data_IF_910167779839
#
_entry.id   IF_910167779839
#
_cell.length_a   1.000
_cell.length_b   1.000
_cell.length_c   1.000
_cell.angle_alpha   90.00
_cell.angle_beta   90.00
_cell.angle_gamma   90.00
#
_symmetry.space_group_name_H-M   'P 1'
#
loop_
_entity.id
_entity.type
_entity.pdbx_description
1 polymer ?
#
# COMPACT_ATOMS: atom_id res chain seq x y z
N UNK A 1 -9.70 4.07 -14.73
CA UNK A 1 -8.59 5.74 -14.44
C UNK A 1 -8.06 6.27 -15.80
N UNK A 2 -7.76 5.71 -17.06
CA UNK A 2 -7.26 5.95 -18.32
C UNK A 2 -8.45 6.33 -19.38
N UNK A 3 -9.52 6.74 -19.03
CA UNK A 3 -9.88 7.70 -19.49
C UNK A 3 -10.38 9.12 -19.03
N UNK A 4 -10.09 8.98 -17.86
CA UNK A 4 -10.11 10.48 -17.21
C UNK A 4 -9.52 11.14 -17.15
N UNK A 5 -8.21 10.58 -17.09
CA UNK A 5 -6.86 11.42 -17.68
C UNK A 5 -6.90 11.84 -19.21
N UNK A 6 -7.14 11.00 -20.13
CA UNK A 6 -7.60 11.65 -21.45
C UNK A 6 -8.35 13.09 -21.82
N UNK A 7 -9.40 12.82 -20.55
CA UNK A 7 -10.35 14.23 -21.06
C UNK A 7 -9.85 14.98 -20.91
N UNK A 8 -9.23 15.40 -19.17
CA UNK A 8 -8.59 16.30 -18.94
C UNK A 8 -6.71 17.10 -19.76
N UNK A 9 -6.29 16.31 -20.48
CA UNK A 9 -5.47 16.60 -21.43
C UNK A 9 -6.15 17.38 -22.34
N UNK A 10 -7.21 16.33 -22.85
CA UNK A 10 -7.72 17.46 -24.13
C UNK A 10 -8.36 18.63 -23.80
N UNK A 11 -8.77 19.11 -22.43
CA UNK A 11 -9.49 19.90 -21.92
C UNK A 11 -8.70 21.31 -21.94
N UNK A 12 -7.42 20.59 -21.41
CA UNK A 12 -5.84 21.51 -21.43
C UNK A 12 -5.29 22.04 -22.51
N UNK A 13 -5.53 21.31 -23.45
CA UNK A 13 -5.16 21.79 -24.74
C UNK A 13 -6.10 22.75 -25.66
N UNK A 14 -7.56 22.50 -25.37
CA UNK A 14 -8.51 23.70 -26.00
C UNK A 14 -8.11 24.78 -25.50
N UNK A 15 -7.94 24.88 -24.13
CA UNK A 15 -7.69 26.12 -23.21
C UNK A 15 -6.27 27.06 -23.59
N UNK A 16 -5.23 26.56 -24.24
CA UNK A 16 -4.42 26.75 -24.47
C UNK A 16 -4.23 27.22 -25.64
N UNK A 17 -4.68 26.46 -26.90
CA UNK A 17 -5.21 26.83 -27.86
C UNK A 17 -6.24 28.62 -28.37
N UNK A 18 -7.04 28.39 -27.44
CA UNK A 18 -7.75 29.51 -26.95
C UNK A 18 -7.23 31.14 -26.73
N UNK A 19 -6.14 30.67 -25.53
CA UNK A 19 -5.28 31.44 -25.41
C UNK A 19 -4.19 32.27 -25.79
N UNK A 20 -3.83 31.38 -26.78
CA UNK A 20 -2.75 31.82 -27.87
C UNK A 20 -2.64 32.24 -28.77
N UNK A 21 -4.02 31.58 -29.71
CA UNK A 21 -4.42 31.76 -31.26
C UNK A 21 -5.58 32.67 -31.61
N UNK A 22 -6.06 33.65 -30.59
CA UNK A 22 -6.68 34.62 -30.58
C UNK A 22 -7.86 34.36 -31.69
N UNK A 23 -8.21 33.04 -32.01
CA UNK A 23 -9.46 33.03 -33.12
C UNK A 23 -10.76 32.72 -32.56
N UNK A 24 -11.32 33.96 -32.18
CA UNK A 24 -12.59 33.76 -32.14
C UNK A 24 -13.73 33.56 -33.19
N UNK A 25 -14.70 32.36 -33.12
CA UNK A 25 -15.12 31.75 -33.96
C UNK A 25 -15.56 32.27 -35.06
N UNK A 26 -15.23 31.26 -36.45
CA UNK A 26 -15.52 31.07 -37.34
C UNK A 26 -17.13 29.89 -37.42
N UNK A 27 -18.29 30.82 -36.90
CA UNK A 27 -19.53 30.30 -37.62
C UNK A 27 -19.53 30.18 -39.20
N UNK A 28 -19.30 28.92 -39.62
CA UNK A 28 -19.86 28.34 -40.94
C UNK A 28 -21.44 28.25 -41.11
N UNK A 29 -21.66 29.25 -41.77
CA UNK A 29 -23.52 29.25 -42.21
C UNK A 29 -23.47 28.59 -43.33
N UNK A 30 -24.14 27.54 -43.35
CA UNK A 30 -24.62 26.80 -44.41
C UNK A 30 -25.78 27.42 -44.99
N UNK A 31 -25.65 28.29 -46.48
CA UNK A 31 -26.24 28.70 -46.81
C UNK A 31 -27.51 27.43 -48.46
N UNK A 32 -28.28 27.27 -47.80
CA UNK A 32 -29.32 27.02 -49.05
C UNK A 32 -30.74 27.37 -49.15
N UNK A 33 -31.09 28.22 -50.11
CA UNK A 33 -31.83 28.32 -50.38
C UNK A 33 -32.57 30.06 -50.16
N UNK A 34 -32.17 30.83 -51.63
CA UNK A 34 -32.97 31.66 -52.39
C UNK A 34 -33.92 32.27 -51.89
N UNK A 35 -34.23 33.72 -51.67
CA UNK A 35 -34.91 34.10 -53.10
C UNK A 35 -35.09 35.89 -53.16
N UNK A 36 -35.04 36.34 -54.47
CA UNK A 36 -34.92 37.86 -54.75
C UNK A 36 -35.75 38.64 -53.97
N UNK A 37 -35.07 39.55 -54.05
CA UNK A 37 -35.56 40.88 -53.82
C UNK A 37 -35.29 42.29 -52.99
N UNK A 38 -34.84 43.16 -53.98
CA UNK A 38 -33.74 44.84 -53.76
C UNK A 38 -32.39 44.80 -53.16
N UNK A 39 -31.84 45.06 -54.41
CA UNK A 39 -30.58 45.91 -54.68
C UNK A 39 -30.98 47.33 -54.39
N UNK A 40 -30.73 48.09 -52.78
CA UNK A 40 -30.53 49.49 -53.08
C UNK A 40 -30.30 50.34 -51.90
N UNK A 41 -29.52 49.37 -50.63
CA UNK A 41 -28.72 49.85 -49.39
C UNK A 41 -28.26 49.74 -49.21
N UNK A 42 -26.64 49.16 -49.92
CA UNK A 42 -25.80 48.52 -49.85
C UNK A 42 -24.42 49.59 -49.56
N UNK A 43 -24.73 50.74 -50.66
CA UNK A 43 -23.83 52.21 -50.87
C UNK A 43 -23.07 52.78 -50.28
N UNK A 44 -23.91 53.35 -49.36
CA UNK A 44 -23.78 53.90 -48.03
C UNK A 44 -23.33 53.92 -46.95
N UNK A 45 -22.69 52.54 -46.22
CA UNK A 45 -22.22 51.94 -45.19
C UNK A 45 -21.01 51.52 -46.03
N UNK A 46 -20.19 51.54 -47.18
CA UNK A 46 -18.92 51.19 -47.82
C UNK A 46 -18.16 52.24 -47.51
N UNK A 47 -18.88 53.77 -47.83
CA UNK A 47 -17.53 54.92 -47.93
C UNK A 47 -17.81 55.10 -45.92
N UNK A 48 -18.15 54.61 -45.36
CA UNK A 48 -17.97 55.22 -43.53
C UNK A 48 -16.99 53.99 -43.03
N UNK A 49 -16.86 53.17 -43.52
CA UNK A 49 -15.54 52.08 -42.86
C UNK A 49 -14.13 52.32 -43.39
N UNK A 50 -14.04 53.19 -44.37
CA UNK A 50 -12.63 53.45 -45.29
C UNK A 50 -11.62 54.47 -43.95
N UNK A 51 -12.09 55.01 -42.82
CA UNK A 51 -11.42 56.07 -42.30
C UNK A 51 -11.23 55.48 -41.08
N UNK A 52 -11.55 54.39 -40.62
CA UNK A 52 -11.15 53.59 -39.48
C UNK A 52 -9.53 52.63 -39.63
N UNK A 53 -8.74 53.70 -39.27
CA UNK A 53 -6.88 53.76 -39.43
C UNK A 53 -7.47 52.84 -37.92
N UNK A 54 -6.59 51.30 -37.61
CA UNK A 54 -6.60 50.98 -36.03
C UNK A 54 -5.21 51.31 -35.81
N UNK A 55 -5.54 51.48 -34.40
CA UNK A 55 -4.08 51.80 -33.94
C UNK A 55 -3.09 51.13 -33.74
N UNK A 56 -1.86 51.33 -34.59
CA UNK A 56 -0.91 50.45 -34.65
C UNK A 56 -0.39 49.54 -33.39
N UNK A 57 -0.49 48.55 -33.52
CA UNK A 57 -0.29 47.84 -32.46
C UNK A 57 1.15 47.78 -32.15
N UNK A 58 1.86 48.20 -30.64
CA UNK A 58 3.13 48.08 -30.27
C UNK A 58 3.70 47.39 -30.67
N UNK A 59 4.73 46.99 -31.55
CA UNK A 59 5.55 46.21 -31.88
C UNK A 59 6.27 45.59 -30.48
N UNK A 60 5.57 44.47 -30.30
CA UNK A 60 6.66 43.84 -28.91
C UNK A 60 7.85 44.18 -28.73
N UNK A 61 8.64 45.08 -28.08
CA UNK A 61 10.33 44.60 -28.34
C UNK A 61 10.20 43.67 -28.04
N UNK A 62 11.75 42.55 -29.35
CA UNK A 62 12.16 41.65 -29.02
C UNK A 62 12.40 40.89 -27.00
N UNK A 63 13.21 41.93 -26.95
CA UNK A 63 13.62 41.56 -25.62
C UNK A 63 12.61 41.58 -24.60
N UNK A 64 11.71 42.30 -24.62
CA UNK A 64 10.31 41.76 -23.59
C UNK A 64 9.71 40.09 -23.98
N UNK A 65 9.64 39.55 -25.30
CA UNK A 65 9.32 38.01 -25.39
C UNK A 65 10.66 37.25 -24.75
N UNK A 66 11.61 37.37 -24.65
CA UNK A 66 13.04 36.44 -24.08
C UNK A 66 12.54 36.78 -22.98
N UNK A 67 12.35 37.73 -22.36
CA UNK A 67 12.44 37.52 -20.91
C UNK A 67 10.95 36.59 -20.37
N UNK A 68 9.70 36.94 -21.02
CA UNK A 68 8.46 36.14 -20.83
C UNK A 68 8.71 34.60 -20.43
N UNK A 69 9.61 34.32 -22.08
CA UNK A 69 9.95 32.65 -21.91
C UNK A 69 10.93 32.38 -21.27
N UNK A 70 11.73 32.54 -20.58
CA UNK A 70 12.34 32.67 -19.73
C UNK A 70 12.10 32.11 -18.42
N UNK A 71 11.07 33.45 -18.03
CA UNK A 71 10.10 33.21 -16.38
C UNK A 71 9.72 31.80 -16.53
N UNK A 72 9.20 31.83 -17.74
CA UNK A 72 7.59 30.34 -17.73
C UNK A 72 8.75 29.06 -17.93
N UNK A 73 9.79 29.24 -18.49
CA UNK A 73 10.82 27.72 -18.19
C UNK A 73 11.14 27.65 -16.73
N UNK A 74 11.76 28.81 -16.00
CA UNK A 74 12.16 28.62 -15.30
C UNK A 74 11.23 28.17 -14.14
N UNK A 75 9.96 28.49 -14.56
CA UNK A 75 8.93 28.53 -13.27
C UNK A 75 8.11 26.82 -13.77
N UNK A 76 8.16 26.15 -15.14
CA UNK A 76 7.97 25.29 -15.17
C UNK A 76 9.11 24.35 -14.81
N UNK A 77 10.13 24.41 -14.12
CA UNK A 77 11.28 23.99 -14.07
C UNK A 77 11.45 23.44 -12.58
N UNK A 78 11.09 24.90 -12.03
CA UNK A 78 10.48 24.39 -10.49
C UNK A 78 9.37 23.64 -9.93
N UNK A 79 8.79 23.54 -11.24
CA UNK A 79 6.86 23.18 -10.64
C UNK A 79 7.48 21.72 -11.00
N UNK A 80 8.40 21.53 -11.75
CA UNK A 80 9.15 19.68 -12.26
C UNK A 80 10.22 19.59 -10.87
N UNK A 81 10.89 20.17 -10.29
CA UNK A 81 11.38 20.04 -9.40
C UNK A 81 10.73 19.67 -8.09
N UNK A 82 9.31 20.53 -7.64
CA UNK A 82 8.60 20.58 -6.68
C UNK A 82 8.03 18.74 -6.85
N UNK A 83 7.36 18.13 -8.10
CA UNK A 83 6.68 17.19 -8.53
C UNK A 83 7.61 15.94 -8.14
N UNK A 84 8.58 16.24 -8.17
CA UNK A 84 9.92 14.99 -8.05
C UNK A 84 10.10 14.68 -7.11
N UNK A 85 10.06 16.13 -6.03
CA UNK A 85 10.73 15.88 -4.65
C UNK A 85 10.06 15.08 -3.80
N UNK A 86 8.62 14.81 -3.79
CA UNK A 86 7.46 13.80 -3.56
C UNK A 86 7.11 12.53 -3.35
N UNK A 87 8.39 11.83 -4.58
CA UNK A 87 8.13 10.49 -5.00
C UNK A 87 9.00 9.55 -4.19
N UNK A 88 9.82 10.59 -2.97
CA UNK A 88 10.68 10.19 -1.95
C UNK A 88 10.53 9.54 -0.56
N UNK A 89 9.36 9.27 -0.60
CA UNK A 89 8.31 8.40 0.86
C UNK A 89 9.26 7.19 0.71
N UNK A 90 10.46 7.21 0.90
CA UNK A 90 11.19 5.81 1.20
C UNK A 90 10.15 4.85 2.26
N UNK A 91 9.59 3.43 1.48
CA UNK A 91 8.87 2.62 2.17
C UNK A 91 9.32 2.26 3.45
N UNK A 92 8.20 2.49 4.18
CA UNK A 92 8.57 2.16 5.54
C UNK A 92 8.27 0.68 6.31
N UNK A 93 7.29 0.27 5.76
CA UNK A 93 6.18 -0.79 5.84
C UNK A 93 6.67 -2.03 5.01
N UNK A 94 6.88 -3.17 5.73
CA UNK A 94 6.96 -4.15 5.18
C UNK A 94 6.46 -5.52 5.57
N UNK A 95 6.17 -6.30 3.99
CA UNK A 95 5.02 -7.13 4.35
C UNK A 95 5.16 -8.46 4.25
N UNK A 96 4.40 -9.67 4.58
CA UNK A 96 4.02 -10.89 4.10
C UNK A 96 3.04 -11.53 3.98
N UNK A 97 2.25 -12.24 3.00
CA UNK A 97 1.38 -13.27 2.92
C UNK A 97 1.68 -14.79 3.51
N UNK A 98 2.57 -14.85 3.08
CA UNK A 98 3.36 -16.54 2.72
C UNK A 98 4.41 -16.54 4.26
N UNK A 99 4.08 -16.00 5.07
CA UNK A 99 5.10 -16.34 6.73
C UNK A 99 4.35 -17.61 6.86
N UNK A 100 5.38 -18.39 7.56
CA UNK A 100 4.96 -19.74 8.43
C UNK A 100 4.83 -19.31 9.90
N UNK A 101 4.20 -20.56 10.27
CA UNK A 101 4.03 -21.12 11.76
C UNK A 101 3.91 -22.29 11.68
N UNK A 102 4.21 -22.96 12.84
CA UNK A 102 4.21 -23.84 13.61
C UNK A 102 4.28 -24.19 15.08
N UNK A 103 3.72 -25.08 15.41
CA UNK A 103 3.68 -25.41 17.12
C UNK A 103 4.04 -27.05 17.09
N UNK A 104 4.28 -27.24 18.24
CA UNK A 104 4.40 -28.79 18.73
C UNK A 104 4.00 -28.85 20.16
N UNK A 105 3.39 -29.82 20.72
CA UNK A 105 2.67 -30.11 21.80
C UNK A 105 2.85 -31.34 22.36
N UNK A 106 3.94 -31.95 21.89
CA UNK A 106 4.36 -33.35 21.88
C UNK A 106 5.27 -33.79 23.29
N UNK A 107 4.42 -35.04 23.85
CA UNK A 107 4.73 -35.71 24.60
C UNK A 107 5.96 -36.77 24.34
N UNK A 108 7.56 -36.67 24.72
CA UNK A 108 8.46 -37.45 24.07
C UNK A 108 8.58 -39.08 23.61
N UNK A 109 7.38 -39.41 24.58
CA UNK A 109 6.74 -41.28 24.48
C UNK A 109 5.91 -41.35 23.88
N UNK A 110 4.66 -40.35 23.21
CA UNK A 110 3.63 -40.49 21.96
C UNK A 110 3.52 -39.55 21.10
N UNK A 111 3.03 -40.17 20.11
CA UNK A 111 2.71 -39.98 18.89
C UNK A 111 3.16 -37.84 18.40
N UNK A 112 3.69 -37.25 17.86
CA UNK A 112 3.91 -36.29 17.44
C UNK A 112 2.78 -35.61 17.37
N UNK A 113 2.07 -34.37 18.15
CA UNK A 113 1.50 -33.07 17.87
C UNK A 113 1.71 -31.97 17.82
N UNK A 114 2.29 -31.99 16.69
CA UNK A 114 2.12 -31.22 15.48
C UNK A 114 1.16 -30.21 14.42
N UNK A 115 1.54 -29.23 13.98
CA UNK A 115 0.76 -28.70 12.83
C UNK A 115 1.68 -27.64 12.21
N UNK A 116 1.79 -27.17 10.96
CA UNK A 116 2.16 -26.31 10.88
C UNK A 116 1.07 -25.24 9.58
N UNK A 117 1.29 -23.87 9.53
CA UNK A 117 0.73 -22.86 8.43
C UNK A 117 1.57 -22.11 7.69
N UNK A 118 1.55 -22.36 6.29
CA UNK A 118 2.09 -21.44 5.42
C UNK A 118 1.29 -20.20 4.97
N UNK A 119 0.57 -19.32 5.54
CA UNK A 119 0.00 -18.40 4.89
C UNK A 119 -0.18 -17.38 6.18
N UNK A 120 0.60 -17.12 6.71
CA UNK A 120 0.76 -16.25 7.81
C UNK A 120 0.50 -14.75 7.65
N UNK A 121 -0.01 -13.99 7.38
CA UNK A 121 0.52 -12.82 7.11
C UNK A 121 1.03 -11.59 8.39
N UNK A 122 1.71 -11.17 8.18
CA UNK A 122 2.67 -10.06 8.83
C UNK A 122 2.90 -8.90 8.26
N UNK A 123 3.08 -7.82 9.27
CA UNK A 123 2.81 -6.29 8.99
C UNK A 123 4.11 -5.96 9.50
N UNK A 124 5.86 -5.13 9.07
CA UNK A 124 6.69 -4.75 9.87
C UNK A 124 6.58 -3.01 9.24
N UNK A 125 6.80 -2.30 10.37
CA UNK A 125 7.29 -0.69 10.44
C UNK A 125 8.66 -0.70 10.96
N UNK A 126 9.68 -0.36 9.50
CA UNK A 126 10.73 -0.59 9.56
C UNK A 126 11.39 0.97 10.47
N UNK A 127 10.50 1.81 10.75
CA UNK A 127 10.86 3.08 11.32
C UNK A 127 10.73 2.93 12.67
N UNK A 128 9.92 2.26 13.45
CA UNK A 128 9.39 1.88 14.58
C UNK A 128 9.75 0.78 15.47
N UNK A 129 9.91 -0.48 14.44
CA UNK A 129 9.91 -1.53 14.68
C UNK A 129 8.59 -2.48 15.33
N UNK A 130 7.72 -1.64 14.93
CA UNK A 130 6.12 -2.16 15.15
C UNK A 130 5.73 -3.14 14.29
N UNK A 131 5.48 -4.75 14.96
CA UNK A 131 5.07 -5.69 14.44
C UNK A 131 3.82 -6.17 14.47
N UNK A 132 2.89 -6.46 13.39
CA UNK A 132 1.90 -7.32 13.91
C UNK A 132 1.48 -8.22 12.72
N UNK A 133 1.29 -10.02 13.57
CA UNK A 133 1.08 -11.16 12.71
C UNK A 133 -0.45 -11.30 13.06
N UNK A 134 -0.96 -11.80 11.82
CA UNK A 134 -2.02 -12.47 11.84
C UNK A 134 -1.82 -14.04 10.99
N UNK A 135 -2.38 -15.30 12.22
CA UNK A 135 -2.89 -16.08 11.21
C UNK A 135 -4.51 -16.78 11.53
N UNK A 136 -4.90 -17.56 10.32
CA UNK A 136 -6.32 -18.18 10.41
C UNK A 136 -5.64 -19.36 11.30
N UNK A 137 -6.69 -19.69 12.02
CA UNK A 137 -7.08 -20.57 12.74
C UNK A 137 -6.82 -21.85 11.83
N UNK A 138 -8.23 -21.67 11.04
CA UNK A 138 -8.23 -22.91 10.26
C UNK A 138 -7.65 -23.20 9.18
N UNK A 139 -6.18 -22.58 8.82
CA UNK A 139 -5.43 -22.66 8.13
C UNK A 139 -3.99 -23.58 8.81
N UNK A 140 -4.18 -23.93 10.25
CA UNK A 140 -2.74 -24.99 10.80
C UNK A 140 -3.46 -26.38 9.69
N UNK A 141 -2.06 -27.29 9.64
CA UNK A 141 -2.64 -28.45 8.94
C UNK A 141 -1.67 -29.61 10.07
N UNK A 142 -2.02 -30.56 10.13
CA UNK A 142 -1.61 -31.58 10.82
C UNK A 142 -1.51 -32.98 10.21
N UNK A 143 -0.17 -33.90 10.46
CA UNK A 143 0.14 -34.99 9.67
C UNK A 143 -1.57 -35.73 9.98
N UNK A 144 -2.49 -35.62 10.94
CA UNK A 144 -3.74 -36.66 10.76
C UNK A 144 -4.70 -35.71 10.95
N UNK A 145 -5.60 -36.50 9.85
CA UNK A 145 -7.12 -35.66 9.93
C UNK A 145 -8.01 -35.35 11.12
N UNK A 146 -8.31 -36.22 11.63
CA UNK A 146 -8.82 -36.03 12.95
C UNK A 146 -8.17 -35.80 14.44
N UNK A 147 -6.68 -35.67 14.39
CA UNK A 147 -6.24 -34.45 14.80
C UNK A 147 -6.36 -32.75 14.52
N UNK A 148 -6.48 -32.57 13.64
CA UNK A 148 -7.11 -31.27 12.86
C UNK A 148 -8.49 -30.95 12.73
N UNK A 149 -9.14 -31.87 12.82
CA UNK A 149 -10.26 -31.58 13.49
C UNK A 149 -10.90 -31.33 15.03
N UNK A 150 -10.06 -32.53 15.92
CA UNK A 150 -10.33 -31.75 17.65
C UNK A 150 -9.58 -30.92 17.71
N UNK A 151 -8.56 -30.61 17.55
CA UNK A 151 -7.62 -29.31 17.26
C UNK A 151 -8.89 -27.70 17.39
N UNK A 152 -9.37 -27.94 16.11
CA UNK A 152 -10.83 -27.16 15.69
C UNK A 152 -11.28 -26.62 16.85
N UNK A 153 -11.71 -27.89 16.38
CA UNK A 153 -13.48 -28.22 17.18
C UNK A 153 -13.28 -28.48 18.96
N UNK A 154 -12.46 -28.83 19.72
CA UNK A 154 -12.43 -29.22 21.20
C UNK A 154 -11.86 -28.46 21.91
N UNK A 155 -10.02 -27.92 21.34
CA UNK A 155 -9.00 -27.10 21.59
C UNK A 155 -9.38 -25.49 21.55
N UNK A 156 -9.32 -24.95 20.74
CA UNK A 156 -9.24 -23.61 19.93
C UNK A 156 -10.29 -23.22 19.17
N UNK A 157 -11.49 -24.19 19.60
CA UNK A 157 -12.98 -23.47 18.90
C UNK A 157 -12.67 -22.51 17.97
N UNK A 158 -12.34 -23.39 16.56
CA UNK A 158 -11.83 -22.21 15.33
C UNK A 158 -13.32 -21.86 14.72
N UNK A 159 -14.25 -21.82 15.16
CA UNK A 159 -15.68 -21.23 14.69
C UNK A 159 -16.09 -19.98 15.67
N UNK A 160 -15.46 -19.90 16.73
CA UNK A 160 -15.97 -19.07 17.61
C UNK A 160 -14.47 -18.50 17.57
N UNK A 161 -13.44 -18.66 17.48
CA UNK A 161 -11.79 -17.85 18.05
C UNK A 161 -11.42 -17.81 16.31
N UNK A 162 -11.73 -17.68 15.08
CA UNK A 162 -11.01 -18.08 13.87
C UNK A 162 -9.95 -17.60 13.82
N UNK A 163 -9.04 -16.55 14.60
CA UNK A 163 -7.79 -15.77 14.16
C UNK A 163 -6.89 -15.92 15.76
N UNK A 164 -5.53 -15.94 14.95
CA UNK A 164 -4.76 -15.73 15.86
C UNK A 164 -3.71 -14.63 16.12
N UNK A 165 -3.16 -13.79 16.64
CA UNK A 165 -2.47 -12.35 16.20
C UNK A 165 -1.83 -12.05 17.48
N UNK A 166 -0.39 -11.49 16.84
CA UNK A 166 0.28 -10.88 17.68
C UNK A 166 0.49 -9.40 17.56
N UNK A 167 0.56 -8.73 17.64
CA UNK A 167 0.97 -7.10 17.75
C UNK A 167 1.52 -6.55 19.06
N UNK A 168 2.68 -6.26 18.70
CA UNK A 168 4.06 -5.66 19.47
C UNK A 168 5.14 -4.68 18.58
N UNK A 169 6.18 -5.01 19.50
CA UNK A 169 7.01 -4.47 18.75
C UNK A 169 8.70 -5.15 19.17
N UNK A 170 9.62 -4.67 17.94
CA UNK A 170 10.78 -5.30 18.27
C UNK A 170 11.57 -3.83 19.32
N UNK A 171 12.35 -4.66 20.51
CA UNK A 171 12.54 -3.12 21.30
C UNK A 171 14.01 -3.09 20.80
N UNK A 172 14.05 -1.91 20.87
CA UNK A 172 15.39 -0.90 20.80
C UNK A 172 15.74 -0.84 19.19
N UNK A 173 14.62 -0.94 18.63
CA UNK A 173 15.06 -1.31 16.84
C UNK A 173 15.55 -0.12 15.99
N UNK A 174 16.60 -0.60 15.24
CA UNK A 174 17.52 0.27 14.77
C UNK A 174 17.43 -0.49 13.38
N UNK A 175 16.84 0.33 12.11
CA UNK A 175 16.98 -0.39 10.76
C UNK A 175 18.31 -0.29 10.25
N UNK A 176 19.12 0.41 10.33
CA UNK A 176 20.37 0.33 10.06
C UNK A 176 21.39 -0.92 10.02
N UNK A 177 21.39 -1.08 11.61
CA UNK A 177 21.85 -2.35 12.20
C UNK A 177 21.45 -3.55 10.94
N UNK A 178 20.47 -3.35 10.33
CA UNK A 178 19.91 -4.71 9.29
C UNK A 178 20.76 -4.90 8.60
N UNK A 179 21.41 -6.02 8.20
CA UNK A 179 22.26 -6.60 7.21
C UNK A 179 21.77 -8.32 6.84
N UNK A 180 22.87 -8.97 5.72
CA UNK A 180 23.03 -10.02 5.49
C UNK A 180 23.03 -11.37 6.95
N UNK A 181 23.76 -10.30 8.25
CA UNK A 181 24.16 -11.44 8.84
C UNK A 181 22.83 -11.43 10.40
N UNK A 182 22.53 -12.79 11.12
CA UNK A 182 21.83 -12.80 11.43
C UNK A 182 21.76 -11.73 12.68
N UNK A 183 20.81 -11.05 13.11
CA UNK A 183 21.00 -10.31 14.42
C UNK A 183 19.81 -10.59 15.44
N UNK A 184 20.35 -10.83 16.03
CA UNK A 184 19.23 -11.36 17.19
C UNK A 184 18.69 -9.85 18.46
N UNK A 185 17.35 -9.57 18.16
CA UNK A 185 16.19 -9.38 18.77
C UNK A 185 15.30 -9.47 19.83
N UNK A 186 15.19 -8.83 20.63
CA UNK A 186 14.14 -8.96 21.33
C UNK A 186 12.72 -8.40 20.74
N UNK A 187 11.74 -8.90 21.27
CA UNK A 187 10.13 -8.98 20.53
C UNK A 187 9.49 -8.63 21.92
N UNK A 188 8.57 -7.80 22.07
CA UNK A 188 7.89 -7.96 23.18
C UNK A 188 6.21 -7.22 22.75
N UNK A 189 5.24 -7.29 23.13
CA UNK A 189 3.72 -7.39 22.66
C UNK A 189 2.76 -8.53 23.06
N UNK A 190 1.45 -8.27 22.33
CA UNK A 190 -0.03 -9.16 22.80
C UNK A 190 0.33 -10.58 21.96
N UNK A 191 0.00 -11.19 22.46
CA UNK A 191 -0.69 -12.62 21.66
C UNK A 191 -2.72 -12.58 21.94
N UNK A 192 -3.05 -12.40 21.35
CA UNK A 192 -4.86 -12.98 21.18
C UNK A 192 -4.88 -14.00 20.35
N UNK A 193 -5.18 -15.12 21.19
CA UNK A 193 -5.30 -16.38 20.97
C UNK A 193 -7.13 -16.97 21.74
N UNK A 194 -7.91 -17.66 21.50
CA UNK A 194 -8.55 -18.48 21.76
C UNK A 194 -9.81 -17.41 22.84
N UNK A 195 -10.28 -16.33 22.24
CA UNK A 195 -10.27 -15.36 22.89
C UNK A 195 -9.83 -14.20 24.02
N UNK A 196 -8.58 -14.57 25.02
CA UNK A 196 -7.61 -14.16 25.66
C UNK A 196 -6.83 -13.49 24.87
N UNK A 197 -5.86 -12.28 25.50
CA UNK A 197 -5.27 -11.80 24.89
C UNK A 197 -3.52 -11.38 26.22
N UNK A 198 -2.64 -11.55 26.19
CA UNK A 198 -1.15 -11.83 27.04
C UNK A 198 0.03 -11.11 26.57
N UNK A 199 0.39 -10.84 27.71
CA UNK A 199 1.89 -10.40 26.61
C UNK A 199 2.46 -11.41 26.87
N UNK A 200 3.25 -11.42 25.84
CA UNK A 200 4.89 -12.06 25.86
C UNK A 200 6.22 -11.18 25.58
N UNK A 201 7.29 -11.90 25.99
CA UNK A 201 8.58 -11.39 25.09
C UNK A 201 9.65 -12.60 24.99
N UNK A 202 9.83 -12.18 23.55
CA UNK A 202 10.20 -13.51 22.62
C UNK A 202 11.24 -12.84 22.04
N UNK A 203 12.21 -14.23 22.05
CA UNK A 203 13.88 -14.12 20.98
C UNK A 203 13.55 -14.35 19.99
N UNK A 204 13.95 -13.53 18.96
CA UNK A 204 13.76 -13.56 17.25
C UNK A 204 15.45 -13.39 16.75
N UNK A 205 15.37 -13.28 15.38
CA UNK A 205 16.39 -13.19 14.58
C UNK A 205 16.24 -12.72 13.31
N UNK A 206 16.82 -11.61 12.93
CA UNK A 206 16.16 -10.51 11.95
C UNK A 206 17.55 -10.49 10.97
N UNK A 207 17.29 -10.75 9.74
CA UNK A 207 17.89 -10.58 8.39
C UNK A 207 17.44 -9.97 7.40
N UNK A 208 18.38 -9.34 6.64
CA UNK A 208 18.21 -8.64 5.59
C UNK A 208 19.05 -8.95 4.35
N UNK A 209 18.47 -9.62 2.91
CA UNK A 209 19.15 -10.18 2.21
C UNK A 209 18.59 -9.39 0.79
N UNK A 210 18.98 -9.14 -0.27
CA UNK A 210 18.14 -8.01 -1.31
C UNK A 210 16.86 -7.79 -1.16
N UNK A 211 16.70 -6.78 -0.13
CA UNK A 211 15.97 -6.10 -0.15
C UNK A 211 14.52 -7.03 0.60
N UNK A 212 14.67 -8.20 0.82
CA UNK A 212 13.74 -9.30 1.96
C UNK A 212 14.28 -9.01 2.59
N UNK A 213 13.27 -8.44 4.22
CA UNK A 213 13.26 -8.85 5.74
C UNK A 213 12.93 -10.94 5.97
N UNK A 214 13.73 -11.18 6.73
CA UNK A 214 13.07 -12.46 7.42
C UNK A 214 13.47 -11.99 8.54
N UNK A 215 12.25 -12.52 9.65
CA UNK A 215 11.94 -12.14 10.87
C UNK A 215 11.88 -13.82 11.59
N UNK A 216 12.83 -14.55 12.14
CA UNK A 216 12.29 -15.40 12.75
C UNK A 216 11.80 -15.62 14.27
N UNK A 217 11.53 -16.55 15.07
CA UNK A 217 11.05 -16.57 16.64
C UNK A 217 10.79 -17.96 16.66
N UNK A 218 10.79 -18.02 18.31
CA UNK A 218 10.82 -19.24 18.76
C UNK A 218 10.74 -19.47 20.03
N UNK A 219 9.26 -19.52 20.55
CA UNK A 219 9.00 -19.08 22.26
C UNK A 219 7.86 -19.93 22.53
N UNK A 220 7.79 -20.05 23.98
CA UNK A 220 6.75 -21.35 23.90
C UNK A 220 5.65 -20.55 24.99
N UNK A 221 4.11 -21.04 24.90
CA UNK A 221 3.20 -20.92 25.43
C UNK A 221 2.74 -21.58 26.08
N UNK A 222 1.88 -21.59 27.35
CA UNK A 222 0.56 -22.13 28.08
C UNK A 222 -0.51 -22.38 27.70
N UNK A 223 -1.26 -23.84 27.53
CA UNK A 223 -2.29 -23.59 26.66
C UNK A 223 -3.33 -23.02 28.10
N UNK A 224 -3.03 -23.39 29.37
CA UNK A 224 -3.59 -22.80 30.62
C UNK A 224 -3.99 -21.49 30.02
N UNK A 225 -2.84 -20.44 30.01
CA UNK A 225 -2.85 -18.94 30.01
C UNK A 225 -3.84 -18.65 29.02
N UNK A 226 -4.31 -19.35 28.26
CA UNK A 226 -5.45 -18.72 26.63
C UNK A 226 -6.44 -19.52 26.86
N UNK A 227 -6.73 -20.33 28.63
CA UNK A 227 -8.08 -20.88 28.57
C UNK A 227 -8.54 -21.92 27.41
N UNK A 228 -7.15 -22.82 26.90
CA UNK A 228 -7.80 -23.97 26.41
C UNK A 228 -7.12 -24.73 27.15
N UNK A 229 -8.40 -25.70 27.66
CA UNK A 229 -8.53 -27.28 28.50
C UNK A 229 -8.02 -28.07 27.73
N UNK A 230 -7.62 -28.98 28.17
CA UNK A 230 -7.21 -30.31 27.58
C UNK A 230 -7.54 -31.40 28.95
N UNK A 231 -8.06 -32.12 28.33
CA UNK A 231 -9.15 -32.99 29.22
C UNK A 231 -8.00 -34.26 29.87
N UNK A 232 -9.19 -34.54 31.09
CA UNK A 232 -7.70 -35.52 31.86
C UNK A 232 -7.19 -36.84 31.15
N UNK A 233 -8.41 -37.35 29.99
CA UNK A 233 -7.87 -38.59 29.45
C UNK A 233 -6.30 -38.57 28.43
N UNK A 234 -6.47 -37.21 27.82
CA UNK A 234 -5.03 -36.91 26.51
C UNK A 234 -4.00 -36.40 27.50
N UNK A 235 -4.30 -35.83 28.53
CA UNK A 235 -3.14 -34.63 29.81
C UNK A 235 -1.88 -35.67 29.84
N UNK A 236 -1.64 -36.84 29.60
CA UNK A 236 -0.08 -37.59 29.69
C UNK A 236 0.13 -37.72 27.81
N UNK A 237 -0.42 -36.90 27.13
CA UNK A 237 -0.06 -37.21 25.28
C UNK A 237 -0.10 -35.63 25.37
N UNK A 238 -0.77 -34.68 25.40
CA UNK A 238 -0.53 -33.08 25.43
C UNK A 238 0.70 -32.63 25.88
N UNK A 239 1.79 -31.79 25.70
CA UNK A 239 2.85 -30.89 26.80
C UNK A 239 1.93 -29.68 26.71
N UNK A 240 1.61 -29.06 27.94
CA UNK A 240 0.89 -28.05 28.20
C UNK A 240 1.77 -26.42 27.80
N UNK A 241 2.80 -26.89 27.93
CA UNK A 241 4.01 -25.93 26.92
C UNK A 241 3.80 -26.21 25.59
N UNK A 242 3.57 -25.57 24.35
CA UNK A 242 3.39 -25.49 23.18
C UNK A 242 4.64 -24.80 22.68
N UNK A 243 5.39 -25.47 21.90
CA UNK A 243 6.48 -24.57 21.35
C UNK A 243 6.09 -23.86 20.41
N UNK A 244 6.44 -22.68 19.88
CA UNK A 244 5.75 -22.31 18.62
C UNK A 244 7.27 -21.61 17.82
N UNK A 245 6.99 -22.33 16.32
CA UNK A 245 7.87 -21.34 15.80
C UNK A 245 7.42 -20.67 14.84
N UNK A 246 7.95 -19.70 14.10
CA UNK A 246 7.88 -18.69 13.32
C UNK A 246 8.80 -17.93 12.13
N UNK A 247 8.82 -18.14 10.92
CA UNK A 247 9.58 -17.43 10.51
C UNK A 247 8.29 -16.74 9.04
N UNK A 248 8.74 -15.38 8.94
CA UNK A 248 8.44 -14.25 7.96
C UNK A 248 9.22 -13.98 6.99
N UNK A 249 8.79 -14.00 5.91
CA UNK A 249 10.01 -13.51 5.06
C UNK A 249 8.96 -12.26 4.63
N UNK A 250 9.43 -11.21 4.87
CA UNK A 250 8.86 -9.53 4.48
C UNK A 250 9.09 -8.73 3.44
N UNK A 251 8.76 -8.55 2.62
CA UNK A 251 8.82 -8.09 1.27
C UNK A 251 8.01 -6.41 1.41
N UNK A 252 8.84 -5.26 0.54
CA UNK A 252 8.57 -4.05 1.01
C UNK A 252 6.67 -3.59 0.57
N UNK A 253 6.41 -3.55 0.92
CA UNK A 253 5.05 -2.72 1.17
C UNK A 253 4.65 -1.72 -0.55
N UNK A 254 4.27 -2.03 -1.47
CA UNK A 254 4.13 -1.39 -2.64
C UNK A 254 2.83 -0.30 -2.35
#
# INVERSE_FOLDING_TARGET
>A
MAHVITHYILEIKNVLIRKYWGISHVHIWNHSRLSSGHASYTNRYLKLLSIYEPPSKPNPNPFCIFQAETNMMQKALLLFLLLTGIIAVGQSKYMTKTGSMSFEASQPTFEPIEASHTAVSALLNIKTGELAVLALVRGFRFPLALMEEHFNENYIESHKYPKTSFKGSILNFDRNTLSNQPLTVQLTGEISMHGVTNTINAEGRITKTDGLITLESSFAVKTSDYAIEIPSLVRKQIDENVQIEVSLPLQPKE
#
